data_IF_728698145062
#
_entry.id   IF_728698145062
#
_cell.length_a   1.000
_cell.length_b   1.000
_cell.length_c   1.000
_cell.angle_alpha   90.00
_cell.angle_beta   90.00
_cell.angle_gamma   90.00
#
_symmetry.space_group_name_H-M   'P 1'
#
loop_
_entity.id
_entity.type
_entity.pdbx_description
1 polymer ?
#
# COMPACT_ATOMS: atom_id res chain seq x y z
N UNK A 1 -23.88 -19.51 -48.13
CA UNK A 1 -24.44 -19.23 -46.86
C UNK A 1 -23.79 -20.23 -46.13
N UNK A 2 -22.08 -19.55 -45.37
CA UNK A 2 -21.72 -20.80 -45.11
C UNK A 2 -21.89 -20.88 -42.88
N UNK A 3 -22.60 -21.18 -42.79
CA UNK A 3 -22.49 -21.55 -41.39
C UNK A 3 -22.03 -21.69 -40.64
N UNK A 4 -21.02 -20.93 -39.92
CA UNK A 4 -19.91 -20.78 -38.48
C UNK A 4 -20.52 -21.44 -37.77
N UNK A 5 -20.80 -22.49 -37.23
CA UNK A 5 -21.40 -22.76 -36.10
C UNK A 5 -20.39 -22.03 -34.94
N UNK A 6 -21.24 -21.78 -33.90
CA UNK A 6 -20.28 -20.88 -32.68
C UNK A 6 -19.25 -21.87 -31.89
N UNK A 7 -18.24 -21.69 -32.09
CA UNK A 7 -17.12 -22.24 -31.07
C UNK A 7 -17.29 -21.50 -29.42
N UNK A 8 -17.51 -23.13 -29.08
CA UNK A 8 -17.71 -22.75 -27.75
C UNK A 8 -16.53 -22.96 -26.87
N UNK A 9 -16.41 -21.52 -26.41
CA UNK A 9 -15.60 -20.82 -25.03
C UNK A 9 -14.82 -21.67 -24.36
N UNK A 10 -14.01 -23.13 -24.36
CA UNK A 10 -13.51 -23.54 -22.77
C UNK A 10 -13.03 -22.56 -22.10
N UNK A 11 -12.66 -21.44 -22.22
CA UNK A 11 -11.41 -20.69 -21.26
C UNK A 11 -13.05 -20.60 -19.96
N UNK A 12 -14.41 -20.06 -20.50
CA UNK A 12 -15.31 -19.81 -19.23
C UNK A 12 -15.33 -21.30 -18.15
N UNK A 13 -14.83 -22.11 -18.54
CA UNK A 13 -14.95 -23.50 -17.65
C UNK A 13 -13.60 -23.74 -16.45
N UNK A 14 -13.00 -22.55 -16.63
CA UNK A 14 -11.49 -22.51 -15.80
C UNK A 14 -11.85 -22.22 -14.88
N UNK A 15 -11.75 -22.14 -13.20
CA UNK A 15 -11.30 -21.44 -12.06
C UNK A 15 -10.04 -20.37 -12.17
N UNK A 16 -9.79 -19.47 -13.33
CA UNK A 16 -8.68 -18.77 -13.13
C UNK A 16 -8.62 -17.77 -11.72
N UNK A 17 -7.31 -17.46 -10.91
CA UNK A 17 -7.16 -16.52 -10.06
C UNK A 17 -7.67 -15.20 -10.95
N UNK A 18 -8.61 -14.25 -10.01
CA UNK A 18 -9.26 -13.05 -10.26
C UNK A 18 -9.26 -12.19 -9.16
N UNK A 19 -8.17 -10.81 -9.79
CA UNK A 19 -8.26 -9.90 -8.47
C UNK A 19 -8.38 -8.92 -9.02
N UNK A 20 -8.42 -7.30 -8.21
CA UNK A 20 -8.66 -6.10 -9.02
C UNK A 20 -6.94 -5.42 -8.36
N UNK A 21 -6.53 -6.01 -7.66
CA UNK A 21 -4.85 -6.05 -7.65
C UNK A 21 -3.74 -5.41 -8.72
N UNK A 22 -4.06 -4.31 -8.99
CA UNK A 22 -3.00 -4.05 -10.11
C UNK A 22 -1.46 -5.01 -10.08
N UNK A 23 -1.52 -5.23 -10.98
CA UNK A 23 0.17 -5.93 -11.24
C UNK A 23 1.31 -4.96 -11.29
N UNK A 24 1.20 -3.77 -11.82
CA UNK A 24 1.94 -2.44 -11.42
C UNK A 24 1.61 -2.03 -10.00
N UNK A 25 2.43 -1.21 -9.29
CA UNK A 25 2.23 -0.68 -8.29
C UNK A 25 1.48 0.94 -8.15
N UNK A 26 2.21 1.42 -9.24
CA UNK A 26 1.71 3.01 -9.37
C UNK A 26 2.07 3.66 -8.01
N UNK A 27 2.92 3.43 -7.74
CA UNK A 27 3.21 3.86 -6.28
C UNK A 27 3.37 5.74 -6.21
N UNK A 28 3.86 6.49 -7.02
CA UNK A 28 4.12 7.57 -6.64
C UNK A 28 2.65 8.36 -6.70
N UNK A 29 1.69 7.99 -7.19
CA UNK A 29 0.35 7.96 -6.93
C UNK A 29 -0.36 7.28 -5.81
N UNK A 30 -0.40 6.22 -5.85
CA UNK A 30 -0.50 5.55 -4.54
C UNK A 30 -0.41 5.81 -3.15
N UNK A 31 0.87 5.99 -2.95
CA UNK A 31 1.43 6.43 -1.39
C UNK A 31 1.27 7.37 -0.88
N UNK A 32 1.10 8.73 -1.70
CA UNK A 32 0.27 9.72 -1.47
C UNK A 32 -1.52 9.78 -0.16
N UNK A 33 -1.59 8.63 -1.28
CA UNK A 33 -3.13 8.32 -0.72
C UNK A 33 -3.39 7.26 0.54
N UNK A 34 -2.40 6.12 0.65
CA UNK A 34 -2.42 5.60 1.51
C UNK A 34 -1.70 6.67 3.24
N UNK A 35 -1.34 7.57 3.29
CA UNK A 35 -0.92 8.35 3.88
C UNK A 35 -1.79 8.91 4.60
N UNK A 36 -2.18 9.33 3.16
CA UNK A 36 -3.54 10.85 3.70
C UNK A 36 -5.19 9.71 4.60
N UNK A 37 -4.86 8.17 4.02
CA UNK A 37 -6.19 7.22 4.53
C UNK A 37 -5.40 7.09 6.14
N UNK A 38 -4.12 7.08 6.17
CA UNK A 38 -3.62 6.67 7.95
C UNK A 38 -3.60 8.04 8.49
N UNK A 39 -3.54 9.41 7.88
CA UNK A 39 -3.71 10.49 8.87
C UNK A 39 -5.18 10.48 9.17
N UNK A 40 -6.29 10.33 7.93
CA UNK A 40 -7.84 10.50 8.73
C UNK A 40 -7.88 9.46 9.20
N UNK A 41 -7.51 8.19 9.82
CA UNK A 41 -7.89 7.23 10.44
C UNK A 41 -7.44 7.52 11.58
N UNK A 42 -6.37 8.78 11.97
CA UNK A 42 -5.87 8.69 13.00
C UNK A 42 -4.73 7.40 13.41
N UNK A 43 -3.93 6.71 12.74
CA UNK A 43 -3.60 5.68 12.70
C UNK A 43 -2.54 5.18 13.69
N UNK A 44 -1.74 6.18 13.64
CA UNK A 44 -0.91 6.30 15.09
C UNK A 44 -0.92 6.77 16.49
N UNK A 45 -2.06 7.65 16.32
CA UNK A 45 -2.97 7.30 18.47
C UNK A 45 -3.78 5.99 18.59
N UNK A 46 -4.52 5.07 17.03
CA UNK A 46 -4.92 3.81 17.30
C UNK A 46 -3.88 2.98 17.64
N UNK A 47 -2.60 3.25 17.15
CA UNK A 47 -1.45 2.03 17.48
C UNK A 47 -1.19 2.77 18.44
N UNK A 48 -1.16 3.61 19.35
CA UNK A 48 -0.47 3.97 20.61
C UNK A 48 -1.59 3.16 21.88
N UNK A 49 -2.88 3.10 21.70
CA UNK A 49 -4.29 2.69 22.29
C UNK A 49 -3.98 1.09 22.27
N UNK A 50 -3.39 0.71 21.32
CA UNK A 50 -3.66 -0.86 21.40
C UNK A 50 -2.33 -1.68 21.71
N UNK A 51 -1.12 -0.54 22.24
CA UNK A 51 -0.22 -0.86 22.35
C UNK A 51 0.15 -0.76 24.38
N UNK A 52 -0.92 -0.41 24.42
CA UNK A 52 -1.11 0.57 26.23
C UNK A 52 -0.93 -1.10 27.12
N UNK A 53 -0.07 -0.54 27.96
CA UNK A 53 0.69 -2.15 28.80
C UNK A 53 1.35 -3.13 28.54
N UNK A 54 2.11 -2.52 27.27
CA UNK A 54 2.99 -3.50 26.77
C UNK A 54 4.22 -2.59 27.31
N UNK A 55 5.30 -3.62 27.83
CA UNK A 55 6.89 -3.24 27.55
C UNK A 55 6.86 -1.97 26.57
N UNK A 56 7.68 -0.89 27.17
CA UNK A 56 7.89 0.45 26.57
C UNK A 56 9.71 0.14 25.67
N UNK A 57 9.50 0.43 24.13
CA UNK A 57 10.23 0.33 23.45
C UNK A 57 10.66 2.16 23.31
N UNK A 58 11.21 2.70 23.51
CA UNK A 58 12.26 4.19 23.08
C UNK A 58 13.15 4.16 22.30
N UNK A 59 12.73 5.21 21.23
CA UNK A 59 13.42 5.03 20.20
C UNK A 59 14.07 6.39 20.10
N UNK A 60 14.83 7.17 20.02
CA UNK A 60 15.44 8.40 20.23
C UNK A 60 16.00 9.23 18.83
N UNK A 61 15.30 9.23 18.26
CA UNK A 61 15.59 10.11 16.58
C UNK A 61 16.17 11.05 16.78
N UNK A 62 17.33 11.26 16.36
CA UNK A 62 18.60 12.95 16.16
C UNK A 62 17.63 13.76 15.91
N UNK A 63 17.50 15.07 16.83
CA UNK A 63 17.11 15.95 15.87
C UNK A 63 18.52 16.42 14.23
N UNK A 64 17.09 16.26 13.12
CA UNK A 64 17.96 16.55 12.09
C UNK A 64 18.60 18.49 12.13
N UNK A 65 19.52 18.91 11.26
CA UNK A 65 19.74 19.72 10.90
C UNK A 65 18.83 20.74 10.08
N UNK A 66 18.25 22.03 10.47
CA UNK A 66 17.42 22.71 10.14
C UNK A 66 17.67 23.09 8.87
N UNK A 67 18.32 22.85 7.62
CA UNK A 67 19.54 23.62 6.92
C UNK A 67 19.52 23.06 5.48
N UNK A 68 19.04 23.60 4.68
CA UNK A 68 19.38 22.45 3.42
C UNK A 68 18.43 21.38 2.92
N UNK A 69 18.22 21.15 2.12
CA UNK A 69 17.06 19.82 1.37
C UNK A 69 17.81 18.70 1.96
N UNK A 70 16.73 17.53 2.02
CA UNK A 70 16.96 16.08 2.54
C UNK A 70 17.71 15.76 1.55
N UNK A 71 18.70 14.38 1.64
CA UNK A 71 19.27 13.86 1.16
C UNK A 71 19.07 12.20 1.25
N UNK A 72 19.30 11.14 0.30
CA UNK A 72 19.26 10.01 0.77
C UNK A 72 19.80 9.57 2.31
N UNK A 73 20.55 9.92 2.71
CA UNK A 73 21.07 9.13 3.93
C UNK A 73 20.54 9.87 5.09
N UNK A 74 19.33 10.85 4.97
CA UNK A 74 18.51 11.46 5.57
C UNK A 74 17.46 10.12 5.89
N UNK A 75 17.05 9.34 5.15
CA UNK A 75 15.95 8.06 4.10
C UNK A 75 16.70 7.04 4.80
N UNK A 76 17.54 6.39 5.05
CA UNK A 76 18.35 5.17 5.32
C UNK A 76 18.08 5.16 6.91
#
# INVERSE_FOLDING_TARGET
MSDTAEKLDYSTTLYLPQTDFPMRAGLPQKEPETVKRWQEMGLYKKLRASAAGREKFVLHDGPPYANGNIHIGHAL
#
